data_IF_639564306192
#
_entry.id   IF_639564306192
#
_cell.length_a   1.000
_cell.length_b   1.000
_cell.length_c   1.000
_cell.angle_alpha   90.00
_cell.angle_beta   90.00
_cell.angle_gamma   90.00
#
_symmetry.space_group_name_H-M   'P 1'
#
loop_
_entity.id
_entity.type
_entity.pdbx_description
1 polymer ?
#
# COMPACT_ATOMS: atom_id res chain seq x y z
N UNK A 1 -18.49 15.57 -4.60
CA UNK A 1 -16.97 15.77 -4.35
C UNK A 1 -16.19 16.85 -3.70
N UNK A 2 -16.20 16.53 -2.29
CA UNK A 2 -15.61 17.27 -1.08
C UNK A 2 -14.24 17.96 -1.62
N UNK A 3 -13.95 19.30 -1.31
CA UNK A 3 -12.49 19.96 -1.69
C UNK A 3 -12.18 20.51 -0.06
N UNK A 4 -10.78 20.36 -0.05
CA UNK A 4 -10.55 21.05 1.40
C UNK A 4 -8.74 21.05 1.45
N UNK A 5 -8.04 22.17 2.38
CA UNK A 5 -6.55 22.58 2.20
C UNK A 5 -6.00 21.43 3.17
N UNK A 6 -6.04 19.93 3.35
CA UNK A 6 -5.27 19.24 3.74
C UNK A 6 -5.88 18.18 4.97
N UNK A 7 -6.89 18.48 5.50
CA UNK A 7 -7.68 18.00 6.76
C UNK A 7 -8.80 18.20 6.14
N UNK A 8 -9.73 16.64 6.45
CA UNK A 8 -10.97 16.32 6.23
C UNK A 8 -12.17 17.59 6.66
N UNK A 9 -11.56 17.88 7.66
CA UNK A 9 -12.45 18.74 8.65
C UNK A 9 -12.79 20.14 8.16
N UNK A 10 -11.91 20.76 6.95
CA UNK A 10 -12.01 21.57 6.32
C UNK A 10 -12.82 22.04 4.95
N UNK A 11 -13.14 20.45 4.98
CA UNK A 11 -13.53 20.08 2.99
C UNK A 11 -15.38 20.17 3.37
N UNK A 12 -15.36 20.64 2.26
CA UNK A 12 -16.82 21.01 1.74
C UNK A 12 -17.03 20.57 0.35
N UNK A 13 -18.33 20.31 0.34
CA UNK A 13 -18.93 19.72 -1.36
C UNK A 13 -18.98 21.33 -2.20
N UNK A 14 -19.75 20.66 -3.03
CA UNK A 14 -19.59 21.90 -4.49
C UNK A 14 -20.28 23.07 -3.95
N UNK A 15 -21.40 22.59 -3.37
CA UNK A 15 -22.43 23.28 -2.83
C UNK A 15 -22.22 24.03 -1.69
N UNK A 16 -20.99 24.06 -1.33
CA UNK A 16 -20.38 24.64 0.21
C UNK A 16 -20.67 23.80 1.88
N UNK A 17 -21.35 22.83 1.20
CA UNK A 17 -21.67 22.25 2.68
C UNK A 17 -20.36 21.41 3.26
N UNK A 18 -20.19 21.81 4.54
CA UNK A 18 -18.97 20.91 5.10
C UNK A 18 -19.42 19.57 5.50
N UNK A 19 -17.95 19.10 5.24
CA UNK A 19 -18.05 17.46 5.70
C UNK A 19 -19.12 17.50 6.86
N UNK A 20 -18.35 18.31 7.58
CA UNK A 20 -19.13 18.09 8.80
C UNK A 20 -20.77 17.48 9.46
N UNK A 21 -21.54 18.59 8.43
CA UNK A 21 -22.64 18.18 8.53
C UNK A 21 -23.22 17.07 7.94
N UNK A 22 -22.51 16.48 7.42
CA UNK A 22 -23.05 14.85 6.30
C UNK A 22 -23.35 14.29 7.85
N UNK A 23 -24.83 13.53 7.85
CA UNK A 23 -25.12 12.38 9.04
C UNK A 23 -24.20 11.47 9.30
N UNK A 24 -22.87 11.06 8.44
CA UNK A 24 -21.50 9.78 8.78
C UNK A 24 -20.65 10.61 8.34
N UNK A 25 -20.30 11.69 9.37
CA UNK A 25 -19.12 12.48 9.42
C UNK A 25 -18.44 11.52 10.07
N UNK A 26 -17.28 11.40 10.63
CA UNK A 26 -16.40 10.99 11.50
C UNK A 26 -16.88 9.60 11.99
N UNK A 27 -17.85 8.66 11.01
CA UNK A 27 -18.24 7.80 11.39
C UNK A 27 -17.67 6.60 12.02
N UNK A 28 -16.15 6.52 10.92
CA UNK A 28 -15.34 5.73 11.79
C UNK A 28 -14.11 6.05 12.71
N UNK A 29 -14.80 7.10 13.50
CA UNK A 29 -14.05 7.25 14.64
C UNK A 29 -14.65 6.87 15.93
N UNK A 30 -16.34 6.61 15.54
CA UNK A 30 -17.28 6.17 16.85
C UNK A 30 -17.51 4.84 16.80
N UNK A 31 -17.90 4.22 15.20
CA UNK A 31 -18.04 3.02 14.95
C UNK A 31 -17.29 2.14 14.12
N UNK A 32 -17.10 0.81 14.76
CA UNK A 32 -16.80 0.09 13.46
C UNK A 32 -17.99 -0.90 12.44
N UNK A 33 -18.11 -0.42 11.34
CA UNK A 33 -19.40 -0.99 10.35
C UNK A 33 -18.63 -1.56 9.68
N UNK A 34 -19.04 -3.41 9.44
CA UNK A 34 -18.51 -4.35 8.76
C UNK A 34 -18.81 -4.51 7.49
N UNK A 35 -19.25 -3.03 7.00
CA UNK A 35 -19.41 -2.75 5.47
C UNK A 35 -17.91 -1.99 5.45
N UNK A 36 -17.48 -1.75 5.99
CA UNK A 36 -15.90 -0.51 6.03
C UNK A 36 -14.95 -1.46 7.20
N UNK A 37 -14.45 -2.64 6.18
CA UNK A 37 -13.03 -2.76 6.45
C UNK A 37 -12.20 -2.95 5.82
N UNK A 38 -10.79 -2.77 6.02
CA UNK A 38 -10.14 -2.62 4.94
C UNK A 38 -8.95 -4.03 5.35
N UNK A 39 -9.54 -5.03 6.07
CA UNK A 39 -9.15 -6.28 6.88
C UNK A 39 -8.34 -7.53 6.28
N UNK A 40 -9.02 -8.16 5.39
CA UNK A 40 -8.99 -9.33 4.24
C UNK A 40 -9.75 -10.19 5.47
N UNK A 41 -9.87 -9.92 6.75
CA UNK A 41 -10.74 -10.79 8.16
C UNK A 41 -10.27 -10.05 9.04
N UNK A 42 -11.41 -9.32 9.72
CA UNK A 42 -11.17 -8.39 10.82
C UNK A 42 -12.16 -7.35 10.50
N UNK A 43 -12.20 -6.39 11.74
CA UNK A 43 -13.11 -5.13 11.11
C UNK A 43 -11.44 -3.96 11.45
N UNK A 44 -10.46 -3.75 12.13
CA UNK A 44 -8.98 -2.79 11.87
C UNK A 44 -7.55 -3.64 11.34
N UNK A 45 -7.49 -4.43 10.26
CA UNK A 45 -6.44 -4.96 10.20
C UNK A 45 -6.39 -4.41 9.01
N UNK A 46 -4.71 -4.24 8.64
CA UNK A 46 -4.37 -4.31 6.97
C UNK A 46 -4.10 -5.67 6.96
N UNK A 47 -4.36 -6.22 6.02
CA UNK A 47 -3.77 -7.30 5.77
C UNK A 47 -1.95 -7.08 4.79
N UNK A 48 -1.40 -8.13 6.09
CA UNK A 48 0.11 -8.40 5.47
C UNK A 48 -0.24 -9.44 5.30
N UNK A 49 -0.06 -9.56 4.05
CA UNK A 49 -0.16 -10.95 3.08
C UNK A 49 1.51 -11.66 3.48
N UNK A 50 1.30 -12.78 3.73
CA UNK A 50 2.52 -13.90 3.80
C UNK A 50 3.15 -13.84 2.18
N UNK A 51 4.24 -13.02 1.69
CA UNK A 51 4.25 -12.90 0.26
C UNK A 51 4.49 -14.06 -0.45
N UNK A 52 4.88 -15.21 0.52
CA UNK A 52 5.08 -16.72 -0.18
C UNK A 52 4.55 -17.53 -0.54
N UNK A 53 2.49 -16.82 0.05
CA UNK A 53 1.37 -17.41 -0.17
C UNK A 53 0.46 -16.61 -0.85
N UNK A 54 1.30 -15.21 -1.77
CA UNK A 54 0.08 -14.57 -2.56
C UNK A 54 0.08 -14.84 -3.82
N UNK A 55 -0.65 -15.49 -4.23
CA UNK A 55 -1.30 -16.29 -5.55
C UNK A 55 -1.61 -15.54 -6.85
N UNK A 56 -1.42 -14.18 -6.61
CA UNK A 56 -1.98 -12.93 -7.12
C UNK A 56 -0.32 -12.67 -7.92
N UNK A 57 1.24 -13.01 -7.40
CA UNK A 57 2.33 -12.38 -7.62
C UNK A 57 2.23 -12.64 -9.38
N UNK A 58 2.88 -11.52 -9.77
CA UNK A 58 3.41 -11.73 -11.32
C UNK A 58 4.79 -11.61 -11.22
N UNK A 59 5.79 -11.92 -12.13
CA UNK A 59 7.18 -12.17 -12.38
C UNK A 59 7.19 -10.79 -12.94
N UNK A 60 7.75 -10.08 -12.01
CA UNK A 60 8.17 -7.84 -12.31
C UNK A 60 7.67 -7.16 -11.14
N UNK A 61 6.30 -8.14 -10.31
CA UNK A 61 5.65 -7.50 -9.27
C UNK A 61 7.39 -6.95 -8.33
N UNK A 62 6.67 -5.21 -7.78
CA UNK A 62 7.52 -4.93 -6.97
C UNK A 62 6.79 -4.94 -5.68
N UNK A 63 7.52 -5.88 -4.78
CA UNK A 63 6.72 -5.71 -3.51
C UNK A 63 7.75 -4.55 -2.41
N UNK A 64 6.94 -3.82 -1.20
CA UNK A 64 7.40 -3.55 -0.41
C UNK A 64 7.72 -3.73 0.81
N UNK A 65 8.93 -4.33 1.48
CA UNK A 65 9.13 -5.14 2.42
C UNK A 65 9.45 -4.31 3.42
N UNK A 66 9.62 -4.96 5.44
CA UNK A 66 10.31 -3.77 6.04
C UNK A 66 11.99 -3.71 6.16
N UNK A 67 12.70 -4.49 4.68
CA UNK A 67 14.04 -4.24 4.47
C UNK A 67 14.28 -3.83 3.08
N UNK A 68 13.08 -3.04 2.73
CA UNK A 68 13.28 -2.58 1.40
C UNK A 68 12.66 -2.90 0.22
N UNK A 69 12.27 -2.92 -0.64
CA UNK A 69 12.00 -3.01 -1.94
C UNK A 69 12.60 -4.47 -2.23
N UNK A 70 11.18 -5.31 -2.78
CA UNK A 70 11.82 -6.89 -3.44
C UNK A 70 11.27 -7.27 -5.17
N UNK A 71 11.67 -7.71 -5.93
CA UNK A 71 11.09 -7.58 -6.89
C UNK A 71 10.75 -9.44 -7.19
N UNK A 72 9.35 -9.78 -7.59
CA UNK A 72 9.17 -11.02 -7.51
C UNK A 72 9.51 -11.58 -8.69
N UNK A 73 10.12 -12.48 -8.70
CA UNK A 73 10.53 -13.54 -9.95
C UNK A 73 10.87 -15.21 -9.32
N UNK A 74 9.93 -15.17 -9.83
CA UNK A 74 9.72 -17.49 -9.84
C UNK A 74 9.90 -17.73 -10.60
N UNK A 75 10.34 -19.23 -10.95
CA UNK A 75 10.36 -19.97 -12.07
C UNK A 75 9.16 -20.50 -12.30
N UNK A 76 8.05 -20.66 -10.91
CA UNK A 76 7.07 -21.65 -11.08
C UNK A 76 5.94 -21.21 -11.11
N UNK A 77 5.98 -20.05 -10.57
CA UNK A 77 4.97 -19.17 -9.86
C UNK A 77 3.56 -19.69 -8.71
N UNK A 78 4.35 -20.74 -7.95
CA UNK A 78 3.43 -21.36 -7.09
C UNK A 78 3.42 -22.00 -5.90
N UNK A 79 2.62 -21.51 -4.80
CA UNK A 79 2.74 -20.48 -3.33
C UNK A 79 2.85 -22.51 -2.59
N UNK A 80 3.96 -22.17 -1.53
CA UNK A 80 4.62 -21.07 -1.41
C UNK A 80 6.17 -20.70 -1.94
N UNK A 81 6.29 -19.82 -2.39
CA UNK A 81 7.44 -19.00 -2.81
C UNK A 81 8.33 -18.71 -2.41
N UNK A 82 9.61 -19.66 -3.03
CA UNK A 82 10.77 -19.70 -2.11
C UNK A 82 11.46 -18.14 -1.80
N UNK A 83 11.86 -17.67 -0.89
CA UNK A 83 12.44 -16.66 -0.06
C UNK A 83 13.52 -15.93 -1.59
N UNK A 84 14.22 -17.30 -2.43
CA UNK A 84 14.60 -16.98 -3.37
C UNK A 84 14.38 -15.88 -4.70
N UNK A 85 12.39 -16.09 -4.72
CA UNK A 85 11.53 -15.78 -5.93
C UNK A 85 11.74 -13.89 -5.66
N UNK A 86 12.28 -13.62 -4.31
CA UNK A 86 12.49 -12.22 -3.92
C UNK A 86 13.42 -11.36 -3.79
N UNK A 87 13.55 -10.97 -5.44
CA UNK A 87 15.69 -10.43 -5.08
C UNK A 87 15.06 -8.80 -4.87
N UNK A 88 16.75 -8.18 -5.19
CA UNK A 88 16.71 -6.89 -5.12
C UNK A 88 16.45 -6.13 -6.21
N UNK A 89 15.82 -5.31 -6.40
CA UNK A 89 15.70 -4.46 -7.43
C UNK A 89 16.73 -4.01 -8.85
N UNK A 90 17.95 -4.03 -8.16
CA UNK A 90 19.51 -3.96 -8.70
C UNK A 90 19.63 -5.19 -9.85
N UNK A 91 19.19 -6.09 -9.16
CA UNK A 91 19.30 -7.94 -9.35
C UNK A 91 18.01 -8.36 -10.06
N UNK A 92 17.08 -7.62 -10.52
CA UNK A 92 15.94 -8.01 -11.08
C UNK A 92 16.03 -7.55 -12.87
N UNK A 93 16.67 -8.20 -13.39
CA UNK A 93 17.04 -8.43 -14.85
C UNK A 93 15.24 -8.01 -16.12
N UNK A 94 14.45 -8.00 -15.24
CA UNK A 94 12.91 -7.90 -15.99
C UNK A 94 13.15 -6.56 -15.99
N UNK A 95 13.71 -5.08 -15.13
CA UNK A 95 13.20 -4.14 -14.45
C UNK A 95 14.10 -3.09 -15.67
N UNK A 96 13.57 -1.73 -16.00
CA UNK A 96 14.53 -0.81 -16.90
C UNK A 96 15.61 -0.20 -15.76
N UNK A 97 16.61 0.80 -16.52
CA UNK A 97 16.93 1.47 -15.87
C UNK A 97 16.02 2.70 -14.95
N UNK A 98 15.50 3.14 -15.66
CA UNK A 98 14.78 4.01 -15.44
C UNK A 98 13.87 3.58 -14.20
N UNK A 99 13.38 2.65 -14.06
CA UNK A 99 12.45 1.81 -13.02
C UNK A 99 13.37 1.95 -11.67
N UNK A 100 14.26 1.38 -12.24
CA UNK A 100 15.32 0.87 -10.80
C UNK A 100 15.78 2.14 -9.97
N UNK A 101 15.83 3.44 -10.79
CA UNK A 101 16.14 4.96 -10.19
C UNK A 101 14.83 4.95 -9.43
N UNK A 102 14.07 4.89 -10.06
CA UNK A 102 12.32 5.37 -9.68
C UNK A 102 12.73 4.42 -8.41
N UNK A 103 12.61 3.27 -8.02
CA UNK A 103 12.96 2.73 -6.95
C UNK A 103 13.65 3.15 -5.68
N UNK A 104 14.85 3.11 -6.00
CA UNK A 104 15.78 3.89 -5.44
C UNK A 104 15.08 5.02 -4.42
N UNK A 105 14.62 5.74 -5.19
CA UNK A 105 14.32 7.27 -4.96
C UNK A 105 13.00 7.26 -3.84
N UNK A 106 12.31 6.08 -4.01
CA UNK A 106 11.38 5.96 -3.12
C UNK A 106 11.55 5.38 -1.80
N UNK A 107 12.67 4.41 -2.01
CA UNK A 107 13.53 3.75 -0.60
C UNK A 107 14.01 5.04 -0.17
N UNK A 108 14.67 5.96 -0.24
CA UNK A 108 15.18 7.23 -0.14
C UNK A 108 14.20 8.31 1.07
N UNK A 109 13.43 8.18 0.34
CA UNK A 109 12.34 9.48 0.51
C UNK A 109 11.52 8.19 1.96
N UNK A 110 11.33 6.91 2.10
CA UNK A 110 10.98 5.97 3.26
C UNK A 110 11.54 6.17 4.27
N UNK A 111 12.86 5.90 3.95
CA UNK A 111 13.52 6.09 5.11
C UNK A 111 13.89 7.17 5.67
N UNK A 112 14.07 8.97 4.80
CA UNK A 112 13.84 9.81 5.45
C UNK A 112 12.34 10.19 6.15
N UNK A 113 11.18 9.48 5.96
CA UNK A 113 9.91 9.75 7.09
C UNK A 113 9.65 9.05 7.96
N UNK A 114 10.73 7.62 8.42
CA UNK A 114 10.92 6.71 9.09
C UNK A 114 11.98 6.93 10.41
N UNK A 115 12.54 8.78 10.19
CA UNK A 115 13.49 9.04 11.53
C UNK A 115 13.11 9.59 12.78
N UNK A 116 11.79 9.37 12.90
CA UNK A 116 10.87 10.48 14.02
C UNK A 116 11.51 9.93 14.90
#
# INVERSE_FOLDING_TARGET
MFRGGGVIDDAASADGRSYSAIPNAYLYRTKLQDTCSCTGKGPLGVVSPALEYDDTLRNGDIVMTKDGPRVFQSKTGITPHPASAFVPPDDARRLSRDLKARIKELELAGSVAGGG
#
